data_IF_976279653729
#
_entry.id   IF_976279653729
#
_cell.length_a   1.000
_cell.length_b   1.000
_cell.length_c   1.000
_cell.angle_alpha   90.00
_cell.angle_beta   90.00
_cell.angle_gamma   90.00
#
_symmetry.space_group_name_H-M   'P 1'
#
loop_
_entity.id
_entity.type
_entity.pdbx_description
1 polymer ?
#
# COMPACT_ATOMS: atom_id res chain seq x y z
N UNK A 1 -0.71 -16.11 -30.93
CA UNK A 1 -0.26 -16.09 -29.60
C UNK A 1 0.75 -16.41 -28.82
N UNK A 2 2.08 -17.53 -30.43
CA UNK A 2 3.38 -17.61 -29.73
C UNK A 2 3.71 -16.05 -30.30
N UNK A 3 4.04 -15.41 -30.63
CA UNK A 3 4.27 -13.78 -30.74
C UNK A 3 4.02 -12.76 -29.58
N UNK A 4 2.97 -13.09 -28.81
CA UNK A 4 2.39 -12.32 -28.03
C UNK A 4 3.35 -13.12 -26.47
N UNK A 5 3.48 -14.12 -26.70
CA UNK A 5 4.12 -15.11 -25.28
C UNK A 5 5.60 -15.34 -25.66
N UNK A 6 6.23 -14.64 -26.63
CA UNK A 6 7.53 -14.03 -26.39
C UNK A 6 8.00 -12.98 -26.19
N UNK A 7 7.20 -12.25 -26.88
CA UNK A 7 7.07 -10.47 -25.84
C UNK A 7 6.88 -10.27 -24.44
N UNK A 8 5.87 -10.92 -23.91
CA UNK A 8 5.82 -11.19 -22.45
C UNK A 8 6.98 -11.77 -21.83
N UNK A 9 7.60 -12.77 -22.37
CA UNK A 9 8.53 -13.44 -21.80
C UNK A 9 10.40 -12.78 -22.06
N UNK A 10 9.93 -12.07 -23.36
CA UNK A 10 11.21 -10.70 -23.65
C UNK A 10 11.31 -9.67 -22.41
N UNK A 11 10.16 -9.19 -22.39
CA UNK A 11 9.77 -7.73 -21.55
C UNK A 11 9.83 -8.81 -19.71
N UNK A 12 9.62 -9.58 -19.38
CA UNK A 12 9.51 -10.19 -18.50
C UNK A 12 11.65 -10.15 -17.72
N UNK A 13 12.02 -11.06 -18.85
CA UNK A 13 13.50 -11.37 -18.89
C UNK A 13 14.11 -9.78 -18.59
N UNK A 14 14.08 -8.70 -19.33
CA UNK A 14 14.16 -7.40 -19.78
C UNK A 14 14.33 -6.83 -18.28
N UNK A 15 12.84 -6.99 -17.27
CA UNK A 15 12.17 -6.39 -15.97
C UNK A 15 12.95 -7.29 -14.90
N UNK A 16 13.96 -8.43 -14.81
CA UNK A 16 14.48 -8.82 -13.64
C UNK A 16 16.03 -8.43 -14.03
N UNK A 17 16.12 -7.99 -15.08
CA UNK A 17 17.81 -6.72 -14.98
C UNK A 17 18.10 -5.36 -14.27
N UNK A 18 16.52 -4.79 -14.45
CA UNK A 18 15.92 -3.32 -13.01
C UNK A 18 15.62 -4.37 -12.44
N UNK A 19 14.86 -4.96 -11.63
CA UNK A 19 14.30 -5.14 -10.96
C UNK A 19 15.26 -4.65 -9.34
N UNK A 20 14.29 -4.03 -8.28
CA UNK A 20 15.01 -3.79 -7.73
C UNK A 20 14.19 -3.93 -5.88
N UNK A 21 14.42 -3.83 -5.18
CA UNK A 21 13.76 -4.43 -3.80
C UNK A 21 14.00 -3.52 -3.17
N UNK A 22 12.81 -2.84 -2.68
CA UNK A 22 12.83 -1.79 -1.46
C UNK A 22 11.86 -2.14 -0.03
N UNK A 23 12.25 -1.91 0.79
CA UNK A 23 11.32 -1.72 2.16
C UNK A 23 10.90 -0.89 2.51
N UNK A 24 10.08 -0.65 3.46
CA UNK A 24 9.82 0.77 3.91
C UNK A 24 8.31 0.41 5.23
N UNK A 25 8.15 1.90 5.96
CA UNK A 25 7.11 2.09 6.80
C UNK A 25 6.67 3.21 6.94
N UNK A 26 5.36 3.22 7.11
CA UNK A 26 4.71 4.38 7.34
C UNK A 26 3.96 4.58 8.26
N UNK A 27 3.76 6.21 8.27
CA UNK A 27 2.53 6.40 9.82
C UNK A 27 1.68 7.26 8.78
N UNK A 28 0.38 6.93 9.33
CA UNK A 28 -0.76 8.01 8.24
C UNK A 28 -1.74 8.45 9.71
N UNK A 29 -2.83 9.32 9.46
CA UNK A 29 -3.86 9.70 10.01
C UNK A 29 -5.36 9.40 9.37
N UNK A 30 -5.58 8.18 9.96
CA UNK A 30 -7.11 7.52 8.90
C UNK A 30 -8.24 8.19 9.81
N UNK A 31 -8.74 8.90 8.57
CA UNK A 31 -10.36 9.72 9.05
C UNK A 31 -11.44 8.25 8.15
N UNK A 32 -12.27 7.76 9.38
CA UNK A 32 -13.72 7.54 8.70
C UNK A 32 -14.62 8.48 8.68
N UNK A 33 -16.23 7.67 8.22
CA UNK A 33 -17.36 8.60 8.35
C UNK A 33 -17.54 9.55 9.07
N UNK A 34 -17.02 9.22 10.30
CA UNK A 34 -17.48 10.03 11.68
C UNK A 34 -16.54 10.99 11.58
N UNK A 35 -15.51 10.82 11.34
CA UNK A 35 -14.19 11.95 11.04
C UNK A 35 -13.17 11.91 12.14
N UNK A 36 -13.48 10.85 13.02
CA UNK A 36 -12.68 10.54 14.24
C UNK A 36 -11.12 10.46 13.63
N UNK A 37 -10.26 10.69 14.13
CA UNK A 37 -9.21 10.38 13.69
C UNK A 37 -8.54 9.35 14.46
N UNK A 38 -7.59 8.37 13.74
CA UNK A 38 -7.15 6.92 13.87
C UNK A 38 -5.66 6.73 13.66
N UNK A 39 -4.56 6.49 14.44
CA UNK A 39 -3.47 6.30 14.08
C UNK A 39 -3.44 5.07 13.25
N UNK A 40 -2.15 4.76 12.12
CA UNK A 40 -1.87 3.62 11.30
C UNK A 40 -0.76 3.63 11.09
N UNK A 41 0.29 2.46 11.32
CA UNK A 41 1.07 2.07 10.94
C UNK A 41 1.30 0.78 10.29
N UNK A 42 2.44 1.35 8.99
CA UNK A 42 2.24 0.27 8.35
C UNK A 42 3.83 -0.51 8.15
N UNK A 43 4.16 -1.63 7.54
CA UNK A 43 5.11 -2.00 6.99
C UNK A 43 5.17 -2.45 5.24
N UNK A 44 5.95 -2.39 4.54
CA UNK A 44 5.79 -3.21 2.56
C UNK A 44 7.14 -3.12 2.39
N UNK A 45 6.73 -4.10 1.65
CA UNK A 45 7.79 -5.19 0.75
C UNK A 45 7.34 -4.67 -0.74
N UNK A 46 8.22 -4.21 -1.34
CA UNK A 46 7.75 -3.51 -2.65
C UNK A 46 9.14 -4.57 -3.91
N UNK A 47 8.35 -4.72 -4.82
CA UNK A 47 9.43 -5.31 -5.68
C UNK A 47 8.90 -4.52 -7.12
N UNK A 48 9.98 -4.03 -7.60
CA UNK A 48 10.13 -3.22 -8.79
C UNK A 48 10.83 -4.01 -9.83
N UNK A 49 9.50 -4.07 -10.81
CA UNK A 49 9.91 -4.99 -12.27
C UNK A 49 10.11 -4.20 -13.30
N UNK A 50 9.52 -3.00 -13.58
CA UNK A 50 10.09 -2.00 -14.66
C UNK A 50 10.36 -0.68 -13.59
N UNK A 51 10.92 0.11 -14.37
CA UNK A 51 10.64 1.69 -14.15
C UNK A 51 9.25 2.51 -13.85
N UNK A 52 8.35 2.03 -14.10
CA UNK A 52 7.51 2.57 -14.18
C UNK A 52 6.29 1.80 -13.33
N UNK A 53 6.60 0.14 -13.02
CA UNK A 53 5.98 -0.55 -12.40
C UNK A 53 6.18 -1.22 -11.31
N UNK A 54 5.83 -1.57 -10.03
CA UNK A 54 6.06 -2.19 -9.00
C UNK A 54 4.75 -3.32 -8.67
N UNK A 55 5.12 -4.08 -7.41
CA UNK A 55 4.07 -4.70 -6.97
C UNK A 55 4.68 -5.01 -5.59
N UNK A 56 3.60 -5.53 -4.39
CA UNK A 56 4.36 -6.16 -3.16
C UNK A 56 3.10 -6.23 -2.12
N UNK A 57 3.91 -6.17 -1.08
CA UNK A 57 2.64 -6.84 -0.01
C UNK A 57 2.76 -5.39 1.10
N UNK A 58 1.85 -5.52 1.72
CA UNK A 58 1.75 -4.78 3.11
C UNK A 58 1.18 -5.03 4.31
N UNK A 59 1.94 -4.41 5.31
CA UNK A 59 0.87 -4.83 6.91
C UNK A 59 0.67 -3.90 7.09
N UNK A 60 -0.76 -2.99 7.00
CA UNK A 60 -1.32 -1.94 7.94
C UNK A 60 -1.53 -2.61 9.38
N UNK A 61 -1.51 -2.00 10.95
CA UNK A 61 -1.79 -2.19 11.88
C UNK A 61 -2.92 -0.55 12.47
N UNK A 62 -3.61 -0.53 12.35
CA UNK A 62 -4.59 0.82 12.92
C UNK A 62 -4.75 0.34 14.40
N UNK A 63 -5.06 1.09 14.70
CA UNK A 63 -5.85 1.77 16.23
C UNK A 63 -6.40 2.95 16.62
N UNK A 64 -7.91 3.35 17.58
CA UNK A 64 -8.18 4.33 17.98
C UNK A 64 -7.80 5.00 19.33
N UNK A 65 -7.16 4.55 19.95
CA UNK A 65 -6.71 4.04 20.70
C UNK A 65 -7.93 4.44 22.14
N UNK A 66 -8.91 3.48 21.99
CA UNK A 66 -10.05 3.58 23.05
C UNK A 66 -9.53 2.48 23.20
N UNK A 67 -9.76 0.94 22.00
CA UNK A 67 -9.96 -0.06 22.57
C UNK A 67 -10.58 -0.73 20.95
N UNK A 68 -10.07 -0.60 20.06
CA UNK A 68 -10.02 -0.56 18.77
C UNK A 68 -8.78 -0.95 17.98
N UNK A 69 -8.39 -2.18 17.64
CA UNK A 69 -7.25 -2.94 17.25
C UNK A 69 -7.77 -3.22 15.76
N UNK A 70 -6.88 -3.26 14.54
CA UNK A 70 -7.49 -4.11 13.34
C UNK A 70 -5.48 -4.11 12.47
N UNK A 71 -6.04 -4.90 12.25
CA UNK A 71 -5.36 -5.60 11.24
C UNK A 71 -5.21 -6.08 9.77
N UNK A 72 -4.21 -5.23 8.47
CA UNK A 72 -4.50 -5.41 7.42
C UNK A 72 -3.62 -5.78 6.43
N UNK A 73 -3.75 -6.84 5.92
CA UNK A 73 -2.73 -7.76 5.00
C UNK A 73 -3.06 -7.22 3.66
N UNK A 74 -2.74 -6.61 3.27
CA UNK A 74 -2.93 -6.71 1.52
C UNK A 74 -1.34 -6.86 0.45
N UNK A 75 -1.96 -7.00 -1.10
CA UNK A 75 -1.33 -7.14 -2.10
C UNK A 75 -1.80 -5.45 -2.62
N UNK A 76 -0.31 -5.03 -3.48
CA UNK A 76 -0.25 -3.75 -4.00
C UNK A 76 0.06 -4.15 -5.55
N UNK A 77 -0.14 -3.25 -6.11
CA UNK A 77 0.79 -2.44 -7.48
C UNK A 77 0.30 -1.30 -7.46
N UNK A 78 1.23 -0.93 -8.11
CA UNK A 78 2.32 0.64 -7.99
C UNK A 78 2.60 0.91 -9.46
N UNK A 79 1.93 2.16 -10.16
CA UNK A 79 2.95 2.61 -11.35
C UNK A 79 2.94 3.58 -10.79
N UNK A 80 3.91 4.46 -11.63
CA UNK A 80 5.54 5.61 -11.44
C UNK A 80 5.61 6.61 -12.59
N UNK A 81 4.07 7.06 -13.02
CA UNK A 81 3.68 7.93 -14.37
C UNK A 81 4.74 8.80 -14.58
N UNK A 82 5.34 9.40 -13.53
CA UNK A 82 6.53 10.64 -13.26
C UNK A 82 7.59 10.11 -12.58
N UNK A 83 8.92 11.22 -12.75
CA UNK A 83 9.79 11.00 -11.52
C UNK A 83 9.05 11.06 -9.81
N UNK A 84 9.16 10.47 -9.30
CA UNK A 84 8.89 9.89 -7.98
C UNK A 84 7.61 10.03 -8.17
N UNK A 85 6.54 10.26 -8.90
CA UNK A 85 5.32 10.12 -8.72
C UNK A 85 4.80 9.04 -8.77
N UNK A 86 3.70 8.37 -7.81
CA UNK A 86 2.72 6.84 -7.85
C UNK A 86 1.62 7.31 -7.41
N UNK A 87 1.16 6.63 -8.31
CA UNK A 87 -0.17 6.13 -7.99
C UNK A 87 -0.36 3.87 -7.95
N UNK A 88 -1.21 3.75 -6.80
CA UNK A 88 -0.95 2.58 -5.85
C UNK A 88 -2.64 2.24 -5.90
N UNK A 89 -2.72 0.81 -6.15
CA UNK A 89 -3.73 -0.01 -6.11
C UNK A 89 -3.88 -0.96 -4.99
N UNK A 90 -4.38 -1.66 -4.20
CA UNK A 90 -4.31 -2.28 -2.90
C UNK A 90 -5.35 -3.53 -3.27
N UNK A 91 -5.75 -5.03 -2.37
CA UNK A 91 -6.55 -5.31 -2.18
C UNK A 91 -5.91 -6.28 -0.71
N UNK A 92 -7.20 -6.55 0.05
CA UNK A 92 -6.72 -7.50 1.32
C UNK A 92 -8.07 -8.01 2.22
N UNK A 93 -7.35 -7.70 3.10
CA UNK A 93 -8.46 -8.23 4.38
C UNK A 93 -8.07 -7.77 5.59
N UNK A 94 -9.35 -6.96 5.92
CA UNK A 94 -9.17 -5.92 7.25
C UNK A 94 -9.92 -7.00 8.54
N UNK A 95 -8.63 -7.23 9.27
CA UNK A 95 -9.14 -8.41 10.98
C UNK A 95 -9.56 -7.23 11.94
N UNK A 96 -10.44 -7.13 13.09
CA UNK A 96 -10.54 -5.65 13.74
C UNK A 96 -11.27 -6.93 14.60
N UNK A 97 -10.65 -6.24 16.00
CA UNK A 97 -10.90 -6.34 17.24
C UNK A 97 -11.68 -5.41 17.87
N UNK A 98 -12.67 -5.82 18.23
CA UNK A 98 -13.06 -4.43 19.70
C UNK A 98 -13.99 -5.16 20.81
N UNK A 99 -13.71 -4.57 21.84
CA UNK A 99 -14.23 -5.26 22.60
C UNK A 99 -14.84 -6.79 22.96
N UNK A 100 -13.77 -7.88 22.95
CA UNK A 100 -13.89 -9.01 22.49
C UNK A 100 -14.57 -9.29 21.28
N UNK A 101 -14.79 -8.39 20.46
CA UNK A 101 -15.89 -8.64 19.19
C UNK A 101 -14.62 -8.72 18.13
N UNK A 102 -14.86 -10.24 16.93
CA UNK A 102 -13.88 -10.03 15.92
C UNK A 102 -14.60 -9.95 14.22
N UNK A 103 -14.13 -9.00 13.90
CA UNK A 103 -14.48 -9.28 12.85
C UNK A 103 -13.90 -9.01 11.46
N UNK A 104 -14.16 -9.61 10.23
CA UNK A 104 -12.89 -9.82 9.21
C UNK A 104 -14.16 -9.21 7.82
N UNK A 105 -13.06 -8.38 7.09
CA UNK A 105 -14.12 -7.33 5.49
C UNK A 105 -13.05 -7.56 4.73
N UNK A 106 -13.60 -7.84 3.25
CA UNK A 106 -12.60 -7.29 2.85
C UNK A 106 -12.81 -5.98 2.14
N UNK A 107 -10.79 -5.62 1.48
CA UNK A 107 -10.93 -4.24 1.72
C UNK A 107 -9.83 -4.43 -0.24
N UNK A 108 -10.55 -3.24 -0.23
CA UNK A 108 -10.36 -2.45 -1.84
C UNK A 108 -9.74 -1.14 -1.38
N UNK A 109 -8.59 -0.92 -1.76
CA UNK A 109 -8.21 0.81 -1.85
C UNK A 109 -6.97 1.29 -2.86
N UNK A 110 -6.43 2.45 -2.54
CA UNK A 110 -5.71 3.05 -3.75
C UNK A 110 -4.63 4.10 -2.86
N UNK A 111 -3.73 4.41 -3.32
CA UNK A 111 -3.18 5.53 -2.52
C UNK A 111 -2.26 6.72 -3.88
N UNK A 112 -2.01 7.57 -3.84
CA UNK A 112 -1.10 8.69 -4.20
C UNK A 112 -0.31 9.25 -3.65
N UNK A 113 1.17 9.58 -4.00
CA UNK A 113 2.03 10.35 -3.29
C UNK A 113 2.97 10.31 -4.72
N UNK A 114 4.07 10.78 -3.39
CA UNK A 114 5.40 11.41 -4.13
C UNK A 114 6.93 10.47 -3.72
N UNK A 115 7.22 9.85 -4.18
CA UNK A 115 8.50 9.47 -3.61
C UNK A 115 9.88 9.87 -3.62
N UNK A 116 10.19 10.49 -2.89
CA UNK A 116 11.38 11.15 -2.75
C UNK A 116 12.68 10.60 -2.34
N UNK A 117 13.59 10.23 -3.42
CA UNK A 117 14.67 9.67 -3.18
C UNK A 117 15.43 10.19 -3.15
N UNK A 118 16.65 9.75 -1.88
CA UNK A 118 18.02 10.08 -1.79
C UNK A 118 19.14 9.03 -1.45
N UNK A 119 19.97 8.69 -3.19
CA UNK A 119 20.66 7.43 -3.09
C UNK A 119 19.60 5.94 -2.97
N UNK A 120 19.77 4.84 -1.76
CA UNK A 120 19.34 3.99 -1.35
C UNK A 120 18.38 4.11 -0.37
N UNK A 121 17.85 5.77 0.18
CA UNK A 121 16.69 5.93 1.46
C UNK A 121 15.62 6.43 0.35
N UNK A 122 14.31 6.12 1.06
CA UNK A 122 13.69 7.26 0.44
C UNK A 122 12.79 7.92 1.18
N UNK A 123 11.66 8.59 1.11
CA UNK A 123 10.46 9.32 1.36
C UNK A 123 9.49 9.32 0.92
N UNK A 124 7.84 9.47 1.26
CA UNK A 124 7.19 9.02 0.53
C UNK A 124 5.62 9.63 1.24
N UNK A 125 5.48 11.30 1.06
CA UNK A 125 4.63 11.55 1.30
C UNK A 125 3.25 10.78 0.74
N UNK A 126 2.02 10.88 1.10
CA UNK A 126 1.13 10.13 0.27
C UNK A 126 -0.08 9.87 1.32
N UNK A 127 -1.74 10.11 0.25
CA UNK A 127 -3.25 9.82 0.38
C UNK A 127 -2.95 8.71 0.43
N UNK A 128 -4.01 8.00 1.03
CA UNK A 128 -5.12 6.85 1.17
C UNK A 128 -5.89 6.68 1.16
N UNK A 129 -6.73 5.92 0.21
CA UNK A 129 -8.47 5.97 0.37
C UNK A 129 -8.78 3.95 0.31
N UNK A 130 -9.32 3.81 1.11
CA UNK A 130 -9.50 2.51 1.34
C UNK A 130 -10.75 2.47 1.40
N UNK A 131 -11.78 1.32 1.17
CA UNK A 131 -12.93 0.56 1.04
C UNK A 131 -12.97 -0.72 1.61
N UNK A 132 -13.74 -0.85 2.95
CA UNK A 132 -13.95 -2.07 3.32
C UNK A 132 -15.38 -2.54 3.32
N UNK A 133 -16.02 -3.75 2.51
CA UNK A 133 -16.88 -4.34 2.37
C UNK A 133 -17.55 -5.11 3.53
N UNK A 134 -19.11 -4.70 3.91
CA UNK A 134 -19.59 -5.05 4.37
C UNK A 134 -19.12 -4.30 5.82
N UNK A 135 -18.68 -3.35 5.87
CA UNK A 135 -18.25 -2.83 7.47
C UNK A 135 -19.43 -1.65 6.91
N UNK A 136 -19.41 -1.24 8.72
CA UNK A 136 -20.65 -0.05 9.12
C UNK A 136 -20.36 1.36 8.48
N UNK A 137 -18.99 1.53 8.56
CA UNK A 137 -18.29 2.79 8.22
C UNK A 137 -17.15 2.21 6.86
N UNK A 138 -17.84 2.06 5.57
CA UNK A 138 -17.27 0.97 4.22
C UNK A 138 -15.49 1.78 3.89
N UNK A 139 -16.38 3.27 3.87
CA UNK A 139 -15.26 4.42 2.87
C UNK A 139 -14.08 4.97 4.64
N UNK A 140 -13.02 4.93 4.16
CA UNK A 140 -11.49 6.02 4.87
C UNK A 140 -10.72 6.39 3.93
N UNK A 141 -9.70 7.50 4.30
CA UNK A 141 -9.15 8.29 3.92
C UNK A 141 -8.06 8.58 4.89
N UNK A 142 -6.74 8.41 4.46
CA UNK A 142 -5.43 8.73 5.36
C UNK A 142 -4.78 9.98 4.91
N UNK A 143 -4.03 10.61 5.53
CA UNK A 143 -2.76 11.50 4.84
C UNK A 143 -1.62 10.75 5.70
N UNK A 144 -0.45 10.48 5.19
CA UNK A 144 0.69 9.91 5.93
C UNK A 144 1.91 10.37 5.44
N UNK A 145 2.91 9.83 5.98
CA UNK A 145 4.43 9.72 5.21
C UNK A 145 4.92 8.13 5.63
N UNK A 146 5.20 8.00 4.35
CA UNK A 146 6.42 6.43 4.73
C UNK A 146 7.64 7.22 4.40
N UNK A 147 9.06 5.82 4.68
CA UNK A 147 10.43 5.82 4.69
C UNK A 147 10.45 4.58 4.94
N UNK A 148 11.46 4.55 3.69
CA UNK A 148 12.14 3.07 3.30
C UNK A 148 13.61 2.96 2.83
N UNK A 149 13.90 2.15 2.25
CA UNK A 149 15.59 1.65 1.80
C UNK A 149 15.48 0.86 0.65
N UNK A 150 15.81 0.93 -0.54
CA UNK A 150 15.82 0.31 -1.69
C UNK A 150 17.61 -0.43 -1.90
N UNK A 151 17.41 -1.73 -2.39
CA UNK A 151 18.51 -2.67 -2.28
C UNK A 151 19.00 -3.00 -3.69
#
# INVERSE_FOLDING_TARGET
MKRLLTIILMTGVLGLATAQISTGGSVDVNFGSDMKPQGTGSWNLEYRFLSIASAGIKLAGQTNFEHKFAVTPTIFARLYPFSGAFAEANLGGKFSWQEKVFSKHFTMGGSVGWRISSGRTYIEPKINFDYAFGAKDPFSWSGGVGAGYSF
#
